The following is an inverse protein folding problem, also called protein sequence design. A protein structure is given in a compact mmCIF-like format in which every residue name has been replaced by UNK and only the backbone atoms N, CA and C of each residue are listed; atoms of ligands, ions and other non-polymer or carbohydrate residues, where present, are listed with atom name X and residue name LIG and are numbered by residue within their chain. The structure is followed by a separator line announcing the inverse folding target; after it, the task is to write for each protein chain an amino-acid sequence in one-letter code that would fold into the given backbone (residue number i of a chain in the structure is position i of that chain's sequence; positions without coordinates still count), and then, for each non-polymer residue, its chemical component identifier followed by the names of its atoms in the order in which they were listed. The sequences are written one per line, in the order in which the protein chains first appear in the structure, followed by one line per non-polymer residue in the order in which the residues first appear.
data_IF_182526671996
#
_entry.id   IF_182526671996
#
_cell.length_a   1.000
_cell.length_b   1.000
_cell.length_c   1.000
_cell.angle_alpha   90.00
_cell.angle_beta   90.00
_cell.angle_gamma   90.00
#
_symmetry.space_group_name_H-M   'P 1'
#
loop_
_entity.id
_entity.type
_entity.pdbx_description
1 polymer ?
#
# COMPACT_ATOMS: atom_id res chain seq x y z
N UNK A 1 15.23 -15.04 28.05
CA UNK A 1 13.82 -15.49 26.98
C UNK A 1 14.27 -14.31 25.33
N UNK A 2 14.96 -15.40 24.58
CA UNK A 2 14.95 -14.75 23.37
C UNK A 2 13.72 -15.06 22.64
N UNK A 3 13.13 -13.95 22.05
CA UNK A 3 12.06 -13.70 21.17
C UNK A 3 12.17 -14.00 19.74
N UNK A 4 12.87 -15.37 19.50
CA UNK A 4 12.87 -15.81 18.10
C UNK A 4 11.59 -15.00 17.22
N UNK A 5 11.46 -14.11 16.78
CA UNK A 5 10.47 -13.68 16.03
C UNK A 5 10.60 -14.86 14.37
N UNK A 6 10.55 -15.76 14.52
CA UNK A 6 10.56 -16.86 13.29
C UNK A 6 9.09 -16.58 12.85
N UNK A 7 8.70 -15.35 12.11
CA UNK A 7 7.22 -15.49 11.60
C UNK A 7 6.95 -16.84 10.92
N UNK A 8 6.66 -17.85 10.81
CA UNK A 8 6.07 -18.85 10.12
C UNK A 8 5.77 -18.14 8.71
N UNK A 9 6.47 -18.66 7.53
CA UNK A 9 5.68 -18.63 5.99
C UNK A 9 3.87 -19.17 6.16
N UNK A 10 3.36 -18.21 5.88
CA UNK A 10 1.89 -18.72 5.61
C UNK A 10 1.74 -19.54 4.08
N UNK A 11 1.11 -20.40 4.77
CA UNK A 11 0.88 -21.61 3.93
C UNK A 11 0.45 -21.04 2.96
N UNK A 12 1.29 -21.21 1.72
CA UNK A 12 0.53 -20.58 0.47
C UNK A 12 -0.55 -20.98 0.10
N UNK A 13 -1.07 -20.38 0.05
CA UNK A 13 -3.10 -20.03 0.03
C UNK A 13 -2.93 -20.29 -1.61
N UNK A 14 -3.91 -20.88 -2.36
CA UNK A 14 -4.30 -20.86 -3.55
C UNK A 14 -3.59 -19.35 -4.33
N UNK A 15 -2.91 -19.33 -5.00
CA UNK A 15 -2.36 -18.08 -5.60
C UNK A 15 -3.32 -17.56 -6.46
N UNK A 16 -3.54 -16.38 -5.88
CA UNK A 16 -4.52 -15.30 -6.76
C UNK A 16 -3.66 -15.91 -8.35
N UNK A 17 -4.83 -15.46 -9.35
CA UNK A 17 -4.61 -15.26 -10.83
C UNK A 17 -3.74 -14.08 -10.52
N UNK A 18 -2.68 -13.52 -10.40
CA UNK A 18 -2.20 -12.36 -10.57
C UNK A 18 -1.81 -12.77 -12.33
N UNK A 19 -2.08 -11.04 -13.23
CA UNK A 19 -1.83 -11.41 -14.64
C UNK A 19 0.06 -10.99 -14.30
N UNK A 20 0.47 -11.78 -14.43
CA UNK A 20 2.04 -12.07 -14.41
C UNK A 20 2.52 -11.21 -15.66
N UNK A 21 1.82 -10.82 -16.64
CA UNK A 21 2.28 -10.77 -17.92
C UNK A 21 2.01 -8.90 -18.34
N UNK A 22 1.36 -8.27 -17.11
CA UNK A 22 1.45 -6.76 -17.72
C UNK A 22 2.38 -6.29 -17.78
N UNK A 23 2.75 -5.49 -18.56
CA UNK A 23 4.00 -4.77 -18.89
C UNK A 23 4.02 -3.56 -18.54
N UNK A 24 4.82 -2.97 -18.80
CA UNK A 24 5.08 -1.47 -18.78
C UNK A 24 4.18 -0.81 -19.54
N UNK A 25 3.90 0.48 -19.14
CA UNK A 25 2.57 1.29 -20.03
C UNK A 25 1.48 0.58 -19.98
N UNK A 26 0.75 -0.59 -19.17
CA UNK A 26 -0.49 -1.38 -19.24
C UNK A 26 -0.95 -0.40 -18.13
N UNK A 27 -2.43 -0.43 -18.68
CA UNK A 27 -3.34 -0.14 -17.32
C UNK A 27 -3.70 -1.37 -16.39
N UNK A 28 -4.01 -1.30 -15.18
CA UNK A 28 -3.92 -2.59 -14.33
C UNK A 28 -4.63 -2.13 -12.85
N UNK A 29 -4.63 -3.13 -11.97
CA UNK A 29 -5.21 -2.88 -10.67
C UNK A 29 -3.72 -3.35 -9.54
N UNK A 30 -4.50 -2.46 -8.60
CA UNK A 30 -3.29 -2.78 -7.58
C UNK A 30 -3.19 -2.47 -6.56
N UNK A 31 -2.74 -3.02 -5.42
CA UNK A 31 -2.61 -2.99 -4.01
C UNK A 31 -1.61 -3.03 -2.90
N UNK A 32 -1.72 -2.54 -1.83
CA UNK A 32 -0.89 -2.41 -0.73
C UNK A 32 -0.54 -3.80 -0.32
N UNK A 33 0.37 -4.38 0.47
CA UNK A 33 0.51 -5.70 1.11
C UNK A 33 -0.20 -5.45 2.43
N UNK A 34 -0.49 -3.86 3.64
CA UNK A 34 -0.95 -3.29 4.28
C UNK A 34 -2.43 -3.54 4.32
N UNK A 35 -2.92 -4.08 3.23
CA UNK A 35 -4.64 -4.15 2.94
C UNK A 35 -4.77 -5.28 2.77
N UNK A 36 -3.85 -6.47 2.90
CA UNK A 36 -3.85 -7.77 2.46
C UNK A 36 -4.35 -8.72 3.88
N UNK A 37 -5.51 -9.65 3.48
CA UNK A 37 -6.02 -9.90 4.81
C UNK A 37 -5.87 -11.90 4.34
N UNK A 38 -6.19 -13.12 4.99
CA UNK A 38 -6.13 -14.11 4.81
C UNK A 38 -7.43 -14.38 4.62
N UNK A 39 -8.24 -15.10 3.48
CA UNK A 39 -9.96 -15.16 2.78
C UNK A 39 -9.59 -16.70 2.00
N UNK A 40 -10.78 -17.02 2.39
CA UNK A 40 -10.98 -18.33 1.49
C UNK A 40 -9.45 -19.36 1.81
N UNK A 41 -8.63 -19.42 2.35
CA UNK A 41 -7.72 -20.54 1.67
C UNK A 41 -6.54 -19.99 1.16
N UNK A 42 -6.79 -18.16 0.39
CA UNK A 42 -6.13 -17.41 -0.23
C UNK A 42 -5.99 -16.42 0.53
N UNK A 43 -5.61 -15.63 -0.46
CA UNK A 43 -5.29 -13.73 -0.48
C UNK A 43 -6.68 -12.89 -0.27
N UNK A 44 -6.94 -12.20 0.27
CA UNK A 44 -7.97 -10.77 -0.02
C UNK A 44 -7.07 -9.41 -0.04
N UNK A 45 -7.63 -8.72 -0.55
CA UNK A 45 -7.40 -7.43 0.00
C UNK A 45 -8.51 -6.33 0.26
N UNK A 46 -8.26 -5.14 0.87
CA UNK A 46 -9.53 -4.40 1.68
C UNK A 46 -9.72 -3.52 0.14
N UNK A 47 -8.42 -3.08 -0.33
CA UNK A 47 -8.83 -2.27 -1.79
C UNK A 47 -8.26 -2.43 -2.45
N UNK A 48 -8.12 -2.31 -3.91
CA UNK A 48 -7.36 -1.91 -4.52
C UNK A 48 -7.89 -0.70 -5.97
N UNK A 49 -6.77 -0.38 -6.29
CA UNK A 49 -6.58 0.44 -7.07
C UNK A 49 -5.96 1.14 -8.80
N UNK A 50 -6.95 1.24 -9.58
CA UNK A 50 -6.64 1.44 -11.11
C UNK A 50 -5.19 2.46 -11.16
N UNK A 51 -4.15 1.65 -12.00
CA UNK A 51 -3.41 2.94 -12.37
C UNK A 51 -2.66 2.46 -13.88
N UNK A 52 -1.45 2.70 -14.30
CA UNK A 52 -0.80 2.63 -15.20
C UNK A 52 0.74 1.85 -14.81
N UNK A 53 0.92 0.59 -14.90
CA UNK A 53 2.22 -0.04 -14.58
C UNK A 53 3.22 0.65 -15.22
N UNK A 54 4.38 1.39 -13.91
CA UNK A 54 5.66 2.53 -14.72
C UNK A 54 6.64 1.48 -15.19
N UNK A 55 6.66 0.59 -14.29
CA UNK A 55 8.26 -0.05 -14.20
C UNK A 55 8.09 -1.28 -12.77
N UNK A 56 8.47 -2.56 -12.76
CA UNK A 56 8.93 -3.33 -11.66
C UNK A 56 10.30 -2.85 -11.18
N UNK A 57 10.76 -2.88 -9.46
CA UNK A 57 11.96 -2.50 -8.88
C UNK A 57 12.26 -3.04 -8.08
N UNK A 58 13.02 -3.82 -7.89
CA UNK A 58 13.17 -4.95 -6.92
C UNK A 58 12.65 -5.89 -6.65
N UNK A 59 11.62 -6.14 -7.44
CA UNK A 59 10.29 -6.96 -7.22
C UNK A 59 8.90 -6.04 -7.05
N UNK A 60 9.02 -5.31 -6.61
CA UNK A 60 8.21 -4.59 -6.16
C UNK A 60 7.38 -3.45 -7.66
N UNK A 61 5.95 -3.29 -7.83
CA UNK A 61 5.52 -2.49 -8.59
C UNK A 61 5.84 -1.26 -8.33
N UNK A 62 5.71 -0.32 -9.75
CA UNK A 62 5.92 1.42 -9.28
C UNK A 62 4.50 1.43 -10.22
N UNK A 63 3.68 2.50 -10.02
CA UNK A 63 2.33 2.77 -10.49
C UNK A 63 2.41 3.99 -10.59
N UNK A 64 1.44 4.61 -11.73
CA UNK A 64 0.90 6.01 -12.04
C UNK A 64 -0.38 5.61 -11.86
N UNK A 65 -1.03 6.70 -10.96
CA UNK A 65 -2.65 6.96 -10.63
C UNK A 65 -3.19 8.01 -11.16
N UNK A 66 -4.66 7.99 -10.76
CA UNK A 66 -5.21 9.62 -11.20
C UNK A 66 -4.95 9.85 -9.86
N UNK A 67 -5.12 11.34 -9.44
CA UNK A 67 -5.64 12.25 -8.36
C UNK A 67 -6.31 11.56 -7.49
N UNK A 68 -7.62 11.35 -8.10
CA UNK A 68 -8.69 10.65 -7.18
C UNK A 68 -8.42 9.13 -6.47
N UNK A 69 -7.65 8.15 -7.35
CA UNK A 69 -7.21 7.07 -6.89
C UNK A 69 -5.75 7.32 -5.79
N UNK A 70 -5.21 8.51 -5.79
CA UNK A 70 -4.12 8.49 -5.13
C UNK A 70 -4.56 9.20 -3.80
N UNK A 71 -6.09 10.23 -3.39
CA UNK A 71 -6.51 10.22 -2.49
C UNK A 71 -7.03 9.32 -1.69
N UNK A 72 -8.06 7.88 -2.77
CA UNK A 72 -8.24 7.08 -1.71
C UNK A 72 -7.28 5.96 -0.75
N UNK A 73 -6.13 6.33 -1.66
CA UNK A 73 -4.29 5.76 -1.24
C UNK A 73 -4.32 6.02 0.40
N UNK A 74 -4.28 7.74 0.11
CA UNK A 74 -4.07 8.11 1.52
C UNK A 74 -5.29 8.17 2.49
N UNK A 75 -6.83 8.31 2.06
CA UNK A 75 -7.49 7.61 2.99
C UNK A 75 -7.47 6.56 3.47
N UNK A 76 -7.24 5.24 3.02
CA UNK A 76 -7.71 4.00 3.47
C UNK A 76 -5.89 3.31 4.11
N UNK A 77 -4.43 4.23 4.19
CA UNK A 77 -3.25 4.44 4.97
C UNK A 77 -4.21 5.09 5.94
N UNK A 78 -4.60 6.14 6.13
CA UNK A 78 -4.84 6.91 7.51
C UNK A 78 -5.79 5.98 8.51
N UNK A 79 -7.10 5.29 7.47
CA UNK A 79 -7.69 3.96 7.98
C UNK A 79 -6.69 2.71 8.83
N UNK A 80 -6.03 2.66 8.19
CA UNK A 80 -4.97 1.23 8.27
C UNK A 80 -4.07 1.78 9.39
N UNK A 81 -3.82 3.15 9.66
CA UNK A 81 -2.83 3.04 10.77
C UNK A 81 -3.71 3.78 12.04
N UNK A 82 -5.34 4.08 12.04
CA UNK A 82 -6.42 3.91 13.07
C UNK A 82 -6.43 2.61 13.27
N UNK A 83 -6.59 1.74 12.74
CA UNK A 83 -7.14 0.30 13.05
C UNK A 83 -5.83 -0.27 13.69
N UNK A 84 -4.57 -0.22 13.51
CA UNK A 84 -3.57 -0.90 13.94
C UNK A 84 -3.63 0.07 15.16
N UNK A 85 -3.23 1.46 15.68
CA UNK A 85 -3.71 1.88 16.56
C UNK A 85 -4.57 1.30 17.82
N UNK A 86 -5.53 1.03 17.68
CA UNK A 86 -6.74 0.66 18.19
C UNK A 86 -6.19 -1.00 18.51
N UNK A 87 -5.36 -1.82 17.38
CA UNK A 87 -4.90 -2.90 18.25
C UNK A 87 -3.79 -3.09 18.55
N UNK A 88 -2.91 -1.93 18.59
CA UNK A 88 -1.75 -2.00 19.42
C UNK A 88 -1.82 -1.30 20.80
N UNK A 89 -3.00 -0.54 20.72
CA UNK A 89 -3.17 -0.56 22.00
C UNK A 89 -4.05 -1.52 22.90
N UNK A 90 -4.48 -2.32 22.32
CA UNK A 90 -5.63 -3.40 23.15
C UNK A 90 -4.55 -4.24 23.13
N UNK A 91 -3.29 -4.59 22.37
CA UNK A 91 -2.24 -5.47 23.01
C UNK A 91 -1.15 -4.75 23.79
N UNK A 92 -1.11 -3.83 24.60
CA UNK A 92 -0.91 -2.95 25.49
C UNK A 92 0.48 -1.81 25.06
N UNK A 93 0.27 -1.51 24.50
CA UNK A 93 1.20 -0.36 23.98
C UNK A 93 0.93 0.70 24.22
N UNK A 94 1.52 1.80 24.49
CA UNK A 94 1.07 3.08 24.68
C UNK A 94 2.09 4.25 24.73
N UNK A 95 1.53 5.32 24.65
CA UNK A 95 2.46 6.71 24.47
C UNK A 95 3.39 6.97 23.82
N UNK A 96 4.70 7.26 23.45
CA UNK A 96 5.59 7.54 22.90
C UNK A 96 6.21 6.01 22.15
N UNK A 97 5.91 5.03 22.47
CA UNK A 97 6.60 3.64 21.66
C UNK A 97 5.40 3.14 20.98
N UNK A 98 3.97 3.50 21.15
CA UNK A 98 2.69 3.44 20.45
C UNK A 98 2.79 4.03 18.93
N UNK A 99 3.30 5.47 19.40
CA UNK A 99 3.24 6.48 18.01
C UNK A 99 4.86 5.86 17.40
N UNK A 100 5.56 5.90 17.91
CA UNK A 100 6.86 5.45 17.27
C UNK A 100 6.85 4.14 16.15
N UNK A 101 5.65 2.81 17.00
CA UNK A 101 5.68 1.44 16.29
C UNK A 101 5.08 2.28 14.97
N UNK A 102 3.75 3.46 15.15
CA UNK A 102 2.64 3.39 14.10
C UNK A 102 3.58 4.08 12.91
N UNK A 103 4.08 5.10 13.42
CA UNK A 103 5.15 5.79 12.59
C UNK A 103 6.31 4.78 11.60
N UNK A 104 6.90 3.95 12.42
CA UNK A 104 7.23 2.78 11.67
C UNK A 104 6.94 2.16 10.98
N UNK A 105 5.70 1.73 11.21
CA UNK A 105 4.75 0.75 10.50
C UNK A 105 4.04 1.27 9.06
N UNK A 106 3.32 2.12 9.73
CA UNK A 106 2.37 2.64 8.52
C UNK A 106 2.54 4.64 8.83
N UNK A 107 4.11 4.61 8.30
CA UNK A 107 4.28 6.19 8.62
C UNK A 107 3.04 7.26 7.95
N UNK A 108 2.78 8.92 8.76
CA UNK A 108 1.64 9.19 8.30
C UNK A 108 2.03 9.77 6.92
N UNK A 109 0.99 10.05 5.86
CA UNK A 109 0.59 10.46 4.70
C UNK A 109 -0.30 11.35 4.89
N UNK A 110 -0.03 12.44 4.12
CA UNK A 110 -1.38 13.50 3.76
C UNK A 110 -1.01 14.50 2.99
N UNK A 111 -1.72 15.06 2.59
CA UNK A 111 -1.74 16.44 1.04
C UNK A 111 -1.13 17.67 1.79
N UNK A 112 0.12 18.09 1.10
CA UNK A 112 0.09 19.55 1.26
C UNK A 112 -0.07 19.89 0.02
N UNK A 113 -1.31 20.89 -0.59
CA UNK A 113 -1.45 21.31 -1.39
C UNK A 113 -1.75 20.34 -2.34
N UNK A 114 -1.64 20.18 -3.27
CA UNK A 114 -0.93 18.93 -4.29
C UNK A 114 -0.16 18.06 -4.20
N UNK A 115 0.55 18.13 -3.78
CA UNK A 115 1.60 17.17 -3.36
C UNK A 115 1.29 16.20 -2.40
N UNK A 116 1.74 14.90 -2.02
CA UNK A 116 1.05 14.04 -1.02
C UNK A 116 2.27 13.76 -0.28
N UNK A 117 2.74 13.74 0.94
CA UNK A 117 3.91 14.06 1.87
C UNK A 117 3.30 12.59 2.74
N UNK A 118 4.75 11.63 2.71
CA UNK A 118 4.65 10.28 3.73
C UNK A 118 5.81 11.24 4.36
N UNK A 119 5.28 11.19 5.80
CA UNK A 119 6.14 11.44 7.44
C UNK A 119 7.17 10.33 7.21
N UNK A 120 8.42 10.44 6.95
CA UNK A 120 9.42 9.13 7.28
C UNK A 120 10.52 9.24 8.36
N UNK A 121 10.31 10.15 9.09
CA UNK A 121 11.21 10.76 10.20
C UNK A 121 11.43 9.47 11.45
N UNK A 122 10.69 7.95 11.05
CA UNK A 122 10.88 7.41 12.20
C UNK A 122 11.57 6.51 11.77
N UNK A 123 11.94 6.53 10.38
CA UNK A 123 12.66 5.75 10.04
C UNK A 123 13.77 6.18 9.80
N UNK A 124 14.19 7.40 10.01
CA UNK A 124 15.34 8.05 10.17
C UNK A 124 15.69 8.77 8.69
N UNK A 125 14.90 8.60 7.93
CA UNK A 125 14.98 9.39 6.54
C UNK A 125 14.02 10.83 6.28
N UNK A 126 14.30 11.06 5.45
CA UNK A 126 13.42 12.33 5.34
C UNK A 126 12.59 12.06 4.54
N UNK A 127 11.38 13.38 4.34
CA UNK A 127 10.01 12.94 4.04
C UNK A 127 10.02 12.62 2.43
N UNK A 128 9.25 11.64 2.26
CA UNK A 128 9.18 11.66 0.74
C UNK A 128 7.86 12.42 0.16
N UNK A 129 8.39 13.00 -0.53
CA UNK A 129 7.29 13.65 -1.71
C UNK A 129 6.64 13.55 -2.80
N UNK A 130 5.67 13.07 -3.09
CA UNK A 130 4.92 12.98 -4.58
C UNK A 130 3.94 13.93 -5.23
N UNK A 131 5.01 14.31 -6.06
CA UNK A 131 4.26 15.37 -7.07
C UNK A 131 3.61 14.94 -8.46
N UNK A 132 2.64 15.74 -8.47
CA UNK A 132 1.86 14.71 -9.42
C UNK A 132 2.72 15.34 -11.22
N UNK A 133 2.81 14.50 -12.01
CA UNK A 133 3.07 14.80 -13.30
C UNK A 133 2.70 15.79 -13.96
N UNK A 134 3.65 15.70 -15.35
CA UNK A 134 2.59 17.42 -16.25
C UNK A 134 1.28 16.81 -16.56
N UNK A 135 0.97 15.28 -16.56
CA UNK A 135 -0.55 15.34 -16.68
C UNK A 135 -1.51 14.97 -15.45
N UNK A 136 -0.84 15.37 -14.16
CA UNK A 136 -1.83 15.42 -12.95
C UNK A 136 -1.78 14.26 -12.33
N UNK A 137 -1.10 13.19 -12.74
CA UNK A 137 -0.96 11.85 -11.93
C UNK A 137 0.06 11.58 -11.23
N UNK A 138 0.07 10.85 -10.79
CA UNK A 138 0.72 10.59 -9.03
C UNK A 138 1.66 9.35 -9.84
N UNK A 139 2.89 9.13 -9.27
CA UNK A 139 3.86 7.96 -8.91
C UNK A 139 3.69 7.37 -7.43
N UNK A 140 3.11 6.53 -7.31
CA UNK A 140 2.93 5.41 -6.46
C UNK A 140 3.92 4.76 -6.36
N UNK A 141 4.91 4.54 -5.34
CA UNK A 141 6.20 3.54 -5.55
C UNK A 141 6.60 2.78 -4.11
N UNK A 142 7.24 1.62 -4.32
CA UNK A 142 7.32 1.15 -2.84
C UNK A 142 8.92 1.18 -2.48
N UNK A 143 8.85 2.07 -1.79
CA UNK A 143 10.22 2.40 -0.95
C UNK A 143 10.04 2.40 0.37
N UNK A 144 9.11 2.18 1.22
CA UNK A 144 8.49 1.50 2.40
C UNK A 144 7.32 0.83 2.06
N UNK A 145 6.36 0.46 1.42
CA UNK A 145 5.80 -0.44 1.52
C UNK A 145 5.70 -1.48 -0.07
N UNK A 146 4.94 -2.43 0.12
CA UNK A 146 5.15 -3.11 -1.33
C UNK A 146 3.60 -3.32 -2.17
N UNK A 147 3.70 -2.68 -3.19
CA UNK A 147 2.76 -2.53 -4.74
C UNK A 147 2.86 -3.86 -4.91
N UNK A 148 1.53 -4.55 -4.90
CA UNK A 148 1.69 -5.77 -6.10
C UNK A 148 0.50 -5.62 -6.62
N UNK A 149 0.52 -5.84 -8.22
CA UNK A 149 -0.43 -6.51 -9.37
C UNK A 149 -1.63 -6.89 -8.73
N UNK A 150 -2.98 -6.84 -8.80
CA UNK A 150 -4.23 -7.80 -8.16
C UNK A 150 -4.97 -7.95 -8.95
N UNK A 151 -5.98 -9.26 -9.23
CA UNK A 151 -7.03 -9.58 -9.78
C UNK A 151 -8.26 -8.17 -8.89
N UNK A 152 -9.14 -7.75 -9.74
CA UNK A 152 -10.35 -6.96 -9.40
C UNK A 152 -11.18 -7.58 -8.40
N UNK A 153 -11.58 -8.65 -8.86
CA UNK A 153 -12.32 -9.75 -7.76
C UNK A 153 -11.65 -9.97 -6.83
N UNK A 154 -10.19 -10.05 -6.61
CA UNK A 154 -9.43 -9.93 -5.26
C UNK A 154 -9.26 -9.10 -4.02
N UNK A 155 -10.18 -7.97 -4.45
CA UNK A 155 -10.54 -7.05 -3.29
C UNK A 155 -11.78 -6.85 -3.48
N UNK A 156 -12.40 -6.11 -2.06
CA UNK A 156 -13.89 -5.82 -1.78
C UNK A 156 -14.20 -4.29 -2.16
N UNK A 157 -13.05 -3.07 -2.72
CA UNK A 157 -13.27 -2.24 -2.56
C UNK A 157 -12.65 -1.60 -3.96
N UNK A 158 -12.83 -1.34 -4.84
CA UNK A 158 -12.20 -0.94 -6.48
C UNK A 158 -11.94 0.78 -6.44
N UNK A 159 -11.12 1.00 -6.41
CA UNK A 159 -10.87 2.66 -6.92
C UNK A 159 -10.00 2.80 -8.26
N UNK A 160 -11.29 3.55 -8.89
CA UNK A 160 -11.16 4.20 -10.37
C UNK A 160 -11.21 3.04 -11.35
N UNK A 161 -11.13 3.50 -12.54
CA UNK A 161 -11.14 2.63 -13.82
C UNK A 161 -9.75 1.94 -14.40
N UNK A 162 -9.47 1.15 -14.56
CA UNK A 162 -8.40 0.75 -15.09
C UNK A 162 -8.85 0.23 -17.27
N UNK A 163 -8.99 1.44 -17.99
CA UNK A 163 -9.16 1.32 -18.97
C UNK A 163 -7.79 1.47 -20.27
N UNK A 164 -8.34 0.18 -21.18
CA UNK A 164 -7.23 0.14 -22.20
C UNK A 164 -7.64 1.67 -23.15
N UNK A 165 -7.00 2.27 -23.79
CA UNK A 165 -6.75 3.27 -24.27
C UNK A 165 -7.85 2.68 -25.93
#
# INVERSE_FOLDING_TARGET
MELTLDRPRPDAGVPLDLDPHLQPGEPGYFSGEWLEYPYDGGRRFESAYAGTLVRRWNGWAVWSCTRDVAAAVVTDQEMSRRHNRVLLEHSGLAGDKLERYLDQDVPPMRWEGDVIVVDRKALDEEDLRIEPDEHGRYVVMGGHWMWEEVPVDAADTVHGVAERP
#
